data_IF_976969194322
#
_entry.id   IF_976969194322
#
_cell.length_a   1.000
_cell.length_b   1.000
_cell.length_c   1.000
_cell.angle_alpha   90.00
_cell.angle_beta   90.00
_cell.angle_gamma   90.00
#
_symmetry.space_group_name_H-M   'P 1'
#
loop_
_entity.id
_entity.type
_entity.pdbx_description
1 polymer ?
#
# COMPACT_ATOMS: atom_id res chain seq x y z
N UNK A 1 2.88 -9.49 -20.56
CA UNK A 1 2.02 -8.00 -19.75
C UNK A 1 0.68 -8.53 -19.99
N UNK A 2 0.04 -8.25 -19.65
CA UNK A 2 -1.52 -8.18 -19.83
C UNK A 2 -2.06 -6.98 -20.21
N UNK A 3 -3.73 -7.60 -20.64
CA UNK A 3 -4.44 -6.15 -21.16
C UNK A 3 -4.50 -5.77 -19.92
N UNK A 4 -4.76 -3.64 -20.60
CA UNK A 4 -4.96 -2.75 -19.62
C UNK A 4 -6.08 -2.72 -18.66
N UNK A 5 -7.44 -3.50 -19.00
CA UNK A 5 -8.36 -3.97 -18.44
C UNK A 5 -8.01 -4.67 -16.93
N UNK A 6 -7.22 -5.76 -17.29
CA UNK A 6 -7.00 -7.02 -16.40
C UNK A 6 -6.21 -6.14 -15.47
N UNK A 7 -5.14 -5.37 -15.88
CA UNK A 7 -4.40 -4.71 -15.00
C UNK A 7 -4.78 -3.49 -14.09
N UNK A 8 -5.79 -2.61 -14.13
CA UNK A 8 -6.63 -1.68 -13.91
C UNK A 8 -7.63 -2.63 -12.38
N UNK A 9 -7.72 -3.85 -12.81
CA UNK A 9 -8.62 -4.51 -12.10
C UNK A 9 -7.00 -5.03 -11.11
N UNK A 10 -6.15 -5.73 -11.03
CA UNK A 10 -5.02 -5.77 -10.53
C UNK A 10 -4.79 -4.81 -9.77
N UNK A 11 -4.82 -4.01 -10.10
CA UNK A 11 -4.35 -2.36 -9.19
C UNK A 11 -6.02 -2.23 -8.13
N UNK A 12 -6.72 -2.02 -8.80
CA UNK A 12 -8.21 -1.64 -7.60
C UNK A 12 -7.94 -2.84 -6.69
N UNK A 13 -7.63 -4.25 -7.09
CA UNK A 13 -7.76 -5.50 -6.15
C UNK A 13 -6.85 -5.13 -4.89
N UNK A 14 -6.05 -4.65 -5.47
CA UNK A 14 -4.33 -4.59 -4.58
C UNK A 14 -4.61 -3.74 -3.48
N UNK A 15 -5.28 -2.20 -3.82
CA UNK A 15 -5.62 -1.10 -3.09
C UNK A 15 -6.62 -1.84 -2.14
N UNK A 16 -8.05 -2.38 -2.41
CA UNK A 16 -8.95 -3.28 -1.42
C UNK A 16 -8.71 -3.90 -0.77
N UNK A 17 -7.65 -4.81 -1.11
CA UNK A 17 -6.64 -5.97 -0.08
C UNK A 17 -5.87 -5.22 1.01
N UNK A 18 -4.83 -4.18 0.32
CA UNK A 18 -4.92 -3.28 1.48
C UNK A 18 -5.62 -2.70 2.49
N UNK A 19 -6.92 -2.17 2.22
CA UNK A 19 -7.95 -1.68 3.08
C UNK A 19 -8.45 -2.94 4.19
N UNK A 20 -8.28 -3.88 3.63
CA UNK A 20 -8.57 -5.33 4.27
C UNK A 20 -7.65 -5.69 5.07
N UNK A 21 -6.71 -4.87 5.57
CA UNK A 21 -5.58 -5.14 6.23
C UNK A 21 -4.90 -6.32 5.84
N UNK A 22 -4.34 -6.47 4.56
CA UNK A 22 -3.24 -7.25 4.00
C UNK A 22 -2.01 -6.03 3.82
N UNK A 23 -0.81 -6.75 4.41
CA UNK A 23 0.49 -6.05 3.93
C UNK A 23 1.09 -6.24 3.12
N UNK A 24 2.02 -5.67 2.69
CA UNK A 24 1.87 -5.60 0.95
C UNK A 24 2.93 -6.64 0.29
N UNK A 25 3.34 -7.73 1.13
CA UNK A 25 3.86 -8.88 0.76
C UNK A 25 2.88 -9.94 0.50
N UNK A 26 1.95 -10.21 1.21
CA UNK A 26 0.64 -10.39 0.61
C UNK A 26 -0.32 -10.28 -0.62
N UNK A 27 -0.25 -8.73 -0.32
CA UNK A 27 -0.75 -8.28 -1.97
C UNK A 27 0.01 -8.21 -3.14
N UNK A 28 1.41 -8.60 -2.81
CA UNK A 28 2.01 -8.82 -4.22
C UNK A 28 2.34 -10.30 -4.47
N UNK A 29 2.17 -11.24 -3.31
CA UNK A 29 2.21 -12.44 -4.10
C UNK A 29 0.37 -12.72 -4.67
N UNK A 30 -0.64 -12.31 -4.38
CA UNK A 30 -1.78 -12.43 -4.46
C UNK A 30 -1.60 -11.99 -5.90
N UNK A 31 -1.24 -10.42 -6.28
CA UNK A 31 -1.10 -9.72 -7.25
C UNK A 31 -0.17 -10.74 -8.70
N UNK A 32 0.49 -11.13 -7.97
CA UNK A 32 2.01 -12.31 -9.01
C UNK A 32 0.86 -12.88 -9.27
N UNK A 33 0.23 -14.10 -8.66
CA UNK A 33 -0.51 -15.30 -8.84
C UNK A 33 -1.48 -14.86 -9.81
N UNK A 34 -2.23 -13.76 -9.54
CA UNK A 34 -3.30 -13.54 -10.62
C UNK A 34 -2.83 -13.23 -11.65
N UNK A 35 -2.08 -12.18 -11.74
CA UNK A 35 -1.58 -11.66 -13.23
C UNK A 35 -0.71 -12.87 -14.11
N UNK A 36 -0.27 -13.82 -13.66
CA UNK A 36 0.14 -15.08 -14.26
C UNK A 36 -0.82 -15.70 -14.66
N UNK A 37 -1.66 -15.62 -14.09
CA UNK A 37 -2.89 -16.83 -14.28
C UNK A 37 -3.45 -15.97 -15.81
N UNK A 38 -3.70 -14.56 -15.62
CA UNK A 38 -4.63 -13.16 -16.52
C UNK A 38 -3.77 -13.84 -17.48
N UNK A 39 -2.38 -13.59 -17.77
CA UNK A 39 -1.53 -13.70 -18.80
C UNK A 39 -1.39 -15.06 -19.64
N UNK A 40 -1.84 -16.10 -18.85
CA UNK A 40 -1.75 -17.43 -19.20
C UNK A 40 -3.35 -17.70 -20.00
N UNK A 41 -4.10 -17.18 -19.37
CA UNK A 41 -5.42 -16.86 -19.87
C UNK A 41 -5.64 -16.70 -21.29
N UNK A 42 -5.21 -15.46 -21.31
CA UNK A 42 -5.23 -13.86 -22.23
C UNK A 42 -4.25 -14.77 -23.66
N UNK A 43 -2.93 -15.99 -23.51
CA UNK A 43 -2.50 -16.23 -23.95
C UNK A 43 -2.53 -17.65 -24.97
N UNK A 44 -3.59 -18.37 -23.82
CA UNK A 44 -4.68 -19.73 -24.64
C UNK A 44 -5.68 -18.98 -25.45
N UNK A 45 -6.18 -17.67 -25.77
CA UNK A 45 -7.54 -17.19 -26.03
C UNK A 45 -8.50 -17.32 -25.40
N UNK A 46 -8.23 -17.96 -23.88
CA UNK A 46 -9.18 -17.71 -22.95
C UNK A 46 -10.10 -16.50 -22.77
N UNK A 47 -11.89 -16.18 -22.45
CA UNK A 47 -12.11 -15.11 -22.15
C UNK A 47 -11.94 -14.68 -20.55
N UNK A 48 -10.95 -13.87 -20.06
CA UNK A 48 -10.77 -13.10 -19.03
C UNK A 48 -11.67 -11.90 -18.47
N UNK A 49 -12.64 -12.06 -19.52
CA UNK A 49 -13.92 -10.68 -18.48
C UNK A 49 -14.24 -11.22 -17.66
N UNK A 50 -14.87 -12.70 -17.75
CA UNK A 50 -15.66 -13.01 -16.43
C UNK A 50 -14.72 -12.54 -15.03
N UNK A 51 -13.40 -12.68 -15.33
CA UNK A 51 -13.36 -12.65 -13.96
C UNK A 51 -12.59 -10.88 -13.74
N UNK A 52 -12.63 -10.37 -14.52
CA UNK A 52 -11.62 -8.49 -14.41
C UNK A 52 -13.16 -7.72 -14.16
N UNK A 53 -14.09 -8.15 -14.73
CA UNK A 53 -15.78 -7.27 -14.69
C UNK A 53 -16.41 -7.76 -13.64
N UNK A 54 -15.72 -9.25 -12.48
CA UNK A 54 -15.94 -9.23 -10.83
C UNK A 54 -15.78 -7.98 -9.93
N UNK A 55 -17.10 -7.63 -9.04
CA UNK A 55 -16.29 -6.36 -8.38
C UNK A 55 -15.35 -6.68 -7.13
N UNK A 56 -14.14 -5.85 -7.49
CA UNK A 56 -13.25 -6.45 -6.69
C UNK A 56 -13.69 -6.47 -5.37
N UNK A 57 -14.30 -5.68 -4.77
CA UNK A 57 -14.76 -5.81 -3.08
C UNK A 57 -15.47 -7.72 -3.15
N UNK A 58 -15.90 -8.38 -3.59
CA UNK A 58 -16.04 -9.76 -3.66
C UNK A 58 -15.00 -10.42 -4.01
N UNK A 59 -14.16 -10.10 -5.16
CA UNK A 59 -13.07 -10.98 -4.76
C UNK A 59 -12.32 -10.79 -3.89
N UNK A 60 -11.55 -9.09 -3.22
CA UNK A 60 -11.16 -9.36 -2.16
C UNK A 60 -11.61 -10.22 -0.38
N UNK A 61 -13.21 -10.21 -0.90
CA UNK A 61 -14.17 -10.97 0.14
C UNK A 61 -13.30 -12.51 0.58
N UNK A 62 -12.60 -13.35 -0.69
CA UNK A 62 -11.79 -14.44 -0.61
C UNK A 62 -10.85 -14.29 0.15
N UNK A 63 -9.69 -13.24 0.30
CA UNK A 63 -8.63 -13.00 1.05
C UNK A 63 -9.19 -12.30 2.28
N UNK A 64 -10.11 -12.55 2.95
CA UNK A 64 -10.31 -11.57 3.76
C UNK A 64 -9.92 -12.41 5.55
N UNK A 65 -8.78 -12.38 5.65
CA UNK A 65 -8.78 -12.87 7.16
C UNK A 65 -8.67 -11.43 8.25
N UNK A 66 -8.63 -11.82 9.31
CA UNK A 66 -8.90 -10.52 10.77
C UNK A 66 -7.53 -9.73 10.47
N UNK A 67 -8.48 -8.33 10.35
CA UNK A 67 -7.48 -7.23 10.52
C UNK A 67 -6.92 -6.39 11.48
N UNK A 68 -5.20 -6.75 11.38
CA UNK A 68 -4.47 -6.14 12.64
C UNK A 68 -4.21 -4.56 12.04
N UNK A 69 -3.71 -4.22 13.27
CA UNK A 69 -3.82 -2.25 13.45
C UNK A 69 -2.08 -2.28 13.00
N UNK A 70 -1.44 -3.18 12.76
CA UNK A 70 -0.08 -3.55 11.95
C UNK A 70 0.06 -3.10 10.87
N UNK A 71 -1.15 -4.06 9.80
CA UNK A 71 -0.80 -4.12 8.41
C UNK A 71 -1.56 -3.28 7.48
N UNK A 72 -1.38 -3.07 6.49
CA UNK A 72 -2.30 -2.32 5.22
C UNK A 72 -2.02 -1.64 5.01
N UNK A 73 -3.34 -0.46 5.12
CA UNK A 73 -3.08 0.95 4.62
C UNK A 73 -2.86 1.77 5.91
N UNK A 74 -3.67 1.36 7.73
CA UNK A 74 -3.14 1.66 8.75
C UNK A 74 -1.83 2.23 9.14
N UNK A 75 -1.08 1.39 8.74
CA UNK A 75 0.09 1.77 8.95
C UNK A 75 0.84 2.88 7.95
N UNK A 76 0.25 3.24 6.97
CA UNK A 76 0.57 4.69 5.90
C UNK A 76 -0.19 5.69 6.53
N UNK A 77 -1.34 5.03 7.21
CA UNK A 77 -2.31 6.21 8.29
C UNK A 77 -1.12 6.91 8.84
N UNK A 78 -1.04 6.07 10.23
CA UNK A 78 -0.07 6.25 10.99
C UNK A 78 1.51 7.31 10.83
N UNK A 79 1.88 6.65 10.15
CA UNK A 79 3.08 7.90 9.26
C UNK A 79 2.83 8.62 8.99
N UNK A 80 1.34 9.40 8.73
CA UNK A 80 1.08 10.41 7.93
C UNK A 80 0.58 11.29 8.91
N UNK A 81 0.16 10.74 10.20
CA UNK A 81 -0.30 11.64 11.23
C UNK A 81 1.05 11.76 12.36
N UNK A 82 1.75 10.80 12.04
CA UNK A 82 3.58 11.38 12.70
C UNK A 82 3.98 12.32 11.64
N UNK A 83 3.76 12.55 10.50
CA UNK A 83 4.32 13.28 9.61
C UNK A 83 3.62 14.85 9.86
N UNK A 84 2.32 14.60 9.94
CA UNK A 84 1.63 16.11 10.01
C UNK A 84 2.03 16.69 11.16
N UNK A 85 1.97 15.70 12.62
CA UNK A 85 2.97 16.42 14.10
C UNK A 85 3.95 16.96 13.87
N UNK A 86 5.03 16.32 13.37
CA UNK A 86 6.21 16.55 12.94
C UNK A 86 6.01 17.73 12.22
N UNK A 87 5.48 18.48 11.11
CA UNK A 87 5.29 19.24 10.46
C UNK A 87 4.81 20.46 11.26
N UNK A 88 4.05 20.67 12.16
CA UNK A 88 3.59 21.29 13.08
C UNK A 88 4.23 22.00 14.13
N UNK A 89 4.75 20.42 14.59
CA UNK A 89 5.69 20.84 15.83
C UNK A 89 6.96 21.27 15.65
N UNK A 90 7.65 20.37 15.18
CA UNK A 90 9.12 20.67 14.86
C UNK A 90 9.21 22.26 14.83
N UNK A 91 8.35 23.24 13.87
CA UNK A 91 8.73 24.44 13.59
C UNK A 91 8.56 25.48 14.94
N UNK A 92 7.25 25.11 15.63
CA UNK A 92 6.90 25.48 16.97
C UNK A 92 7.97 25.07 17.89
N UNK A 93 8.73 24.62 17.81
CA UNK A 93 9.97 24.02 18.96
C UNK A 93 11.33 24.69 18.64
N UNK A 94 11.60 24.60 17.30
CA UNK A 94 12.29 25.68 16.92
C UNK A 94 12.19 27.78 17.69
N UNK A 95 10.84 27.93 16.65
CA UNK A 95 10.79 29.42 17.40
C UNK A 95 10.75 29.66 18.40
N UNK A 96 10.73 29.00 19.32
CA UNK A 96 10.71 29.34 21.17
C UNK A 96 12.14 29.67 21.55
N UNK A 97 13.23 29.74 20.93
CA UNK A 97 14.75 29.99 20.83
C UNK A 97 15.53 29.19 21.72
N UNK A 98 14.79 27.96 21.91
CA UNK A 98 16.22 26.93 22.64
C UNK A 98 16.77 25.82 22.36
N UNK A 99 15.98 25.49 20.56
CA UNK A 99 16.47 24.48 20.13
C UNK A 99 17.27 25.03 19.09
N UNK A 100 19.07 25.41 19.48
CA UNK A 100 20.07 25.39 18.29
C UNK A 100 20.65 24.31 17.86
N UNK A 101 19.66 23.77 16.61
CA UNK A 101 20.17 22.97 15.75
C UNK A 101 21.76 23.20 15.24
N UNK A 102 22.54 22.55 15.74
CA UNK A 102 24.09 23.08 15.19
C UNK A 102 24.56 21.43 14.42
N UNK A 103 25.21 22.04 13.35
CA UNK A 103 26.11 20.79 12.08
C UNK A 103 26.58 20.02 13.07
N UNK A 104 27.45 20.27 14.46
CA UNK A 104 27.89 19.26 14.73
C UNK A 104 26.99 18.00 15.93
N UNK A 105 25.50 18.77 16.36
CA UNK A 105 24.11 17.56 16.66
C UNK A 105 24.17 16.51 15.21
N UNK A 106 23.92 16.83 14.51
CA UNK A 106 23.25 16.47 12.83
C UNK A 106 24.30 15.14 13.19
N UNK A 107 25.91 15.84 12.76
CA UNK A 107 26.91 14.13 12.83
C UNK A 107 27.22 13.85 13.87
N UNK A 108 26.97 14.05 15.08
CA UNK A 108 27.09 13.20 16.23
C UNK A 108 26.10 12.13 15.91
N UNK A 109 24.66 12.67 15.78
CA UNK A 109 23.03 11.42 15.14
C UNK A 109 23.78 10.56 14.34
N UNK A 110 24.25 10.76 12.91
CA UNK A 110 24.68 10.37 11.59
C UNK A 110 25.43 9.01 11.70
N UNK A 111 26.93 9.73 12.62
CA UNK A 111 28.02 9.29 12.40
C UNK A 111 28.43 8.46 13.69
#
# INVERSE_FOLDING_TARGET
MVSKEAENFLDKLSVELLFRGKDDDEVNEIDDELRAHLLTAEQNGEDVRPIIQTPVKLYADRFAKEMTLTQGLYKYVMYFIVFLLAIFMIPRMLDQGTFDVSVSLLLYIIG
#
